data_IF_191496567039
#
_entry.id   IF_191496567039
#
_cell.length_a   1.000
_cell.length_b   1.000
_cell.length_c   1.000
_cell.angle_alpha   90.00
_cell.angle_beta   90.00
_cell.angle_gamma   90.00
#
_symmetry.space_group_name_H-M   'P 1'
#
loop_
_entity.id
_entity.type
_entity.pdbx_description
1 polymer ?
#
# COMPACT_ATOMS: atom_id res chain seq x y z
N UNK A 1 -24.04 16.28 -90.52
CA UNK A 1 -23.09 17.08 -89.39
C UNK A 1 -23.24 17.16 -88.85
N UNK A 2 -21.60 16.41 -88.43
CA UNK A 2 -21.11 16.29 -87.36
C UNK A 2 -19.65 16.90 -87.19
N UNK A 3 -19.80 17.79 -85.87
CA UNK A 3 -18.79 18.69 -85.77
C UNK A 3 -17.96 18.85 -84.82
N UNK A 4 -16.37 17.60 -84.62
CA UNK A 4 -15.02 17.59 -83.82
C UNK A 4 -14.96 19.00 -83.14
N UNK A 5 -15.08 18.74 -81.65
CA UNK A 5 -14.31 19.51 -80.94
C UNK A 5 -12.99 18.65 -80.52
N UNK A 6 -11.63 19.29 -80.93
CA UNK A 6 -10.40 19.42 -80.42
C UNK A 6 -10.38 19.44 -78.82
N UNK A 7 -9.86 18.19 -78.11
CA UNK A 7 -9.72 18.45 -77.07
C UNK A 7 -7.91 19.02 -76.39
N UNK A 8 -7.67 20.09 -75.79
CA UNK A 8 -6.11 20.60 -75.31
C UNK A 8 -6.00 19.70 -74.29
N UNK A 9 -5.00 18.94 -74.20
CA UNK A 9 -4.06 18.49 -73.28
C UNK A 9 -3.30 19.60 -72.20
N UNK A 10 -3.58 19.21 -71.45
CA UNK A 10 -2.67 19.88 -70.03
C UNK A 10 -1.29 19.82 -69.99
N UNK A 11 -0.17 21.06 -69.98
CA UNK A 11 1.21 21.29 -69.68
C UNK A 11 1.24 20.15 -67.86
N UNK A 12 2.38 19.66 -67.95
CA UNK A 12 2.98 19.05 -66.50
C UNK A 12 3.47 20.13 -65.75
N UNK A 13 3.13 20.85 -64.36
CA UNK A 13 3.82 21.39 -63.82
C UNK A 13 4.49 21.30 -62.52
N UNK A 14 6.25 21.55 -63.55
CA UNK A 14 7.05 21.02 -62.74
C UNK A 14 6.94 21.01 -60.69
N UNK A 15 7.01 20.47 -59.55
CA UNK A 15 7.11 20.47 -58.55
C UNK A 15 8.31 20.49 -58.25
N UNK A 16 8.46 22.25 -57.39
CA UNK A 16 9.92 22.51 -56.92
C UNK A 16 9.93 21.85 -55.67
N UNK A 17 10.75 20.54 -55.42
CA UNK A 17 10.97 19.86 -54.13
C UNK A 17 11.88 21.22 -53.29
N UNK A 18 11.26 21.59 -52.15
CA UNK A 18 11.89 21.92 -51.16
C UNK A 18 13.06 20.99 -50.31
N UNK A 19 14.25 21.68 -50.01
CA UNK A 19 15.12 20.83 -49.14
C UNK A 19 14.32 20.10 -48.04
N UNK A 20 14.97 19.04 -47.64
CA UNK A 20 14.41 18.26 -46.67
C UNK A 20 15.91 18.69 -45.30
N UNK A 21 16.15 19.38 -44.90
CA UNK A 21 16.61 19.49 -43.61
C UNK A 21 17.61 18.41 -42.93
N UNK A 22 18.75 17.57 -42.71
CA UNK A 22 18.70 17.12 -42.26
C UNK A 22 18.21 16.42 -41.02
N UNK A 23 17.61 14.95 -40.91
CA UNK A 23 17.25 14.32 -39.40
C UNK A 23 18.36 14.64 -38.33
N UNK A 24 17.76 15.34 -37.05
CA UNK A 24 19.11 15.31 -36.27
C UNK A 24 18.34 14.36 -35.45
N UNK A 25 19.50 13.09 -35.63
CA UNK A 25 19.18 12.10 -34.33
C UNK A 25 19.39 12.48 -33.02
N UNK A 26 18.32 12.84 -32.34
CA UNK A 26 17.71 12.99 -31.07
C UNK A 26 18.34 11.37 -30.41
N UNK A 27 19.02 11.49 -30.40
CA UNK A 27 19.78 10.14 -28.59
C UNK A 27 18.62 10.48 -27.98
N UNK A 28 17.94 8.85 -27.73
CA UNK A 28 17.03 8.95 -26.66
C UNK A 28 17.64 9.34 -25.25
N UNK A 29 16.80 10.60 -25.05
CA UNK A 29 17.38 10.79 -23.45
C UNK A 29 16.96 9.69 -22.68
N UNK A 30 17.70 8.56 -22.20
CA UNK A 30 17.20 7.63 -20.96
C UNK A 30 17.15 8.52 -20.51
N UNK A 31 15.50 8.55 -19.85
CA UNK A 31 15.19 9.40 -18.39
C UNK A 31 15.78 8.23 -17.99
N UNK A 32 16.87 8.67 -16.72
CA UNK A 32 16.97 7.79 -15.59
C UNK A 32 15.56 7.78 -15.10
N UNK A 33 15.38 6.17 -14.75
CA UNK A 33 14.16 5.71 -14.66
C UNK A 33 13.74 5.74 -13.10
N UNK A 34 12.92 6.64 -12.94
CA UNK A 34 12.85 7.69 -11.89
C UNK A 34 11.92 6.66 -11.15
N UNK A 35 12.18 6.29 -9.59
CA UNK A 35 11.48 5.30 -8.73
C UNK A 35 9.90 5.95 -8.57
N UNK A 36 9.05 4.58 -8.63
CA UNK A 36 7.63 5.13 -8.87
C UNK A 36 7.41 4.92 -7.11
N UNK A 37 6.15 6.44 -6.80
CA UNK A 37 5.75 6.13 -5.32
C UNK A 37 4.44 5.90 -5.43
N UNK A 38 3.95 5.21 -4.75
CA UNK A 38 2.57 4.94 -4.88
C UNK A 38 1.66 5.34 -3.96
N UNK A 39 0.85 6.10 -3.91
CA UNK A 39 -0.45 6.44 -3.02
C UNK A 39 -1.25 5.10 -2.68
N UNK A 40 -1.10 4.59 -1.25
CA UNK A 40 -1.83 3.53 -1.05
C UNK A 40 -3.59 3.67 0.15
N UNK A 41 -4.63 3.29 -0.52
CA UNK A 41 -6.15 3.12 0.75
C UNK A 41 -5.59 2.18 0.95
N UNK A 42 -5.48 2.02 2.59
CA UNK A 42 -5.81 1.01 2.93
C UNK A 42 -7.13 0.76 4.15
N UNK A 43 -7.85 0.24 4.16
CA UNK A 43 -8.91 0.20 4.90
C UNK A 43 -9.81 -1.31 5.58
N UNK A 44 -9.42 -1.43 6.54
CA UNK A 44 -9.94 -2.62 7.44
C UNK A 44 -11.05 -2.83 7.56
N UNK A 45 -11.60 -3.36 6.74
CA UNK A 45 -12.70 -4.37 6.12
C UNK A 45 -13.72 -4.54 7.44
N UNK A 46 -14.96 -4.83 7.44
CA UNK A 46 -15.88 -4.66 8.37
C UNK A 46 -16.10 -3.69 9.47
N UNK A 47 -14.89 -2.76 9.41
CA UNK A 47 -15.42 -1.78 10.54
C UNK A 47 -16.45 -0.83 10.69
N UNK A 48 -17.29 -0.39 11.58
CA UNK A 48 -17.99 0.52 11.53
C UNK A 48 -18.10 1.71 12.78
N UNK A 49 -17.93 2.89 13.01
CA UNK A 49 -17.15 3.97 11.70
C UNK A 49 -15.57 2.89 11.07
N UNK A 50 -15.39 3.31 9.56
CA UNK A 50 -14.24 2.52 8.94
C UNK A 50 -12.75 3.27 9.72
N UNK A 51 -12.17 2.03 9.88
CA UNK A 51 -10.49 2.43 10.19
C UNK A 51 -10.05 2.41 8.82
N UNK A 52 -9.19 3.50 9.23
CA UNK A 52 -8.60 3.57 7.13
C UNK A 52 -7.36 4.06 6.94
N UNK A 53 -6.20 3.53 6.22
CA UNK A 53 -4.71 4.62 6.46
C UNK A 53 -4.80 5.35 5.03
N UNK A 54 -3.88 6.50 4.56
CA UNK A 54 -3.74 6.38 3.32
C UNK A 54 -1.67 6.64 3.48
N UNK A 55 -1.09 5.50 2.79
CA UNK A 55 -0.04 5.59 2.78
C UNK A 55 0.66 5.90 0.93
N UNK A 56 1.88 6.61 1.16
CA UNK A 56 3.00 6.54 0.62
C UNK A 56 3.84 5.96 0.27
N UNK A 57 3.95 5.09 -0.41
CA UNK A 57 5.41 3.75 0.25
C UNK A 57 5.65 4.15 -1.80
N UNK A 58 7.45 3.94 -1.35
CA UNK A 58 8.17 2.78 -2.65
C UNK A 58 7.50 2.13 -3.42
N UNK A 59 7.27 2.41 -4.97
CA UNK A 59 6.67 0.81 -5.49
C UNK A 59 8.07 -0.50 -5.88
N UNK A 60 9.17 -0.14 -5.76
CA UNK A 60 10.42 -1.00 -5.51
C UNK A 60 10.18 -1.39 -3.71
N UNK A 61 9.29 -1.63 -3.10
CA UNK A 61 9.16 -2.14 -1.57
C UNK A 61 9.61 -3.60 -2.07
N UNK A 62 10.01 -4.55 -1.06
CA UNK A 62 8.78 -5.99 -1.07
C UNK A 62 7.99 -5.86 -0.23
N UNK A 63 7.30 -6.76 -0.09
CA UNK A 63 6.11 -6.84 0.62
C UNK A 63 6.25 -7.26 1.97
N UNK A 64 7.14 -7.72 2.50
CA UNK A 64 7.61 -7.65 3.76
C UNK A 64 8.11 -6.40 3.90
N UNK A 65 8.64 -5.51 3.36
CA UNK A 65 8.52 -4.12 3.91
C UNK A 65 7.34 -3.24 4.13
N UNK A 66 6.70 -3.67 3.30
CA UNK A 66 5.00 -3.34 3.30
C UNK A 66 4.32 -3.26 4.30
N UNK A 67 4.58 -4.67 4.66
CA UNK A 67 4.28 -5.47 5.91
C UNK A 67 4.52 -4.68 7.15
N UNK A 68 5.91 -4.26 7.37
CA UNK A 68 6.50 -3.33 8.56
C UNK A 68 5.37 -1.98 8.75
N UNK A 69 5.29 -1.59 7.54
CA UNK A 69 4.67 0.09 7.30
C UNK A 69 3.14 -0.42 7.59
N UNK A 70 2.70 -1.16 7.45
CA UNK A 70 1.44 -1.57 7.72
C UNK A 70 0.83 -1.70 9.06
N UNK A 71 1.80 -2.24 9.70
CA UNK A 71 2.51 -2.99 10.87
C UNK A 71 2.12 -1.68 11.82
N UNK A 72 3.24 -0.76 11.70
CA UNK A 72 3.22 0.57 11.90
C UNK A 72 2.09 1.28 11.82
N UNK A 73 1.52 1.80 10.34
CA UNK A 73 0.30 2.48 10.55
C UNK A 73 -0.84 2.27 11.04
N UNK A 74 -1.29 0.80 11.03
CA UNK A 74 -2.05 0.40 11.41
C UNK A 74 -1.86 0.89 13.51
N UNK A 75 -1.19 0.10 14.02
CA UNK A 75 -1.04 0.31 15.33
C UNK A 75 -0.71 -1.26 15.89
N UNK A 76 -0.49 -1.82 14.91
CA UNK A 76 -0.53 -3.95 15.33
C UNK A 76 0.66 -3.66 16.07
N UNK A 77 1.09 -5.11 16.86
CA UNK A 77 2.21 -5.33 17.73
C UNK A 77 3.29 -6.34 16.80
N UNK A 78 2.56 -6.54 15.99
CA UNK A 78 3.39 -8.33 15.05
C UNK A 78 3.51 -9.02 15.65
N UNK A 79 2.32 -9.90 16.69
CA UNK A 79 1.84 -11.24 17.14
C UNK A 79 2.10 -12.05 16.52
N UNK A 80 0.86 -11.10 15.43
CA UNK A 80 0.29 -13.32 14.47
C UNK A 80 1.09 -13.20 12.84
N UNK A 81 0.81 -14.55 12.77
CA UNK A 81 0.93 -14.52 11.24
C UNK A 81 -0.18 -13.73 10.17
N UNK A 82 0.64 -13.66 9.15
CA UNK A 82 -0.25 -12.60 8.15
C UNK A 82 0.44 -12.71 6.81
N UNK A 83 -0.86 -12.60 5.67
CA UNK A 83 -0.80 -13.19 4.06
C UNK A 83 -1.26 -11.58 3.16
N UNK A 84 -0.21 -11.99 2.07
CA UNK A 84 -1.29 -10.45 0.52
C UNK A 84 -1.58 -11.69 -0.15
N UNK A 85 -2.97 -11.16 -0.63
CA UNK A 85 -3.54 -11.54 -1.72
C UNK A 85 -3.31 -10.74 -3.09
N UNK A 86 -3.35 -11.32 -3.84
CA UNK A 86 -3.38 -10.62 -5.15
C UNK A 86 -3.73 -11.35 -6.70
N UNK A 87 -4.69 -11.06 -6.99
CA UNK A 87 -5.08 -11.85 -8.45
C UNK A 87 -4.96 -13.28 -7.62
N UNK A 88 -4.37 -14.75 -8.23
CA UNK A 88 -4.52 -15.77 -8.20
C UNK A 88 -3.09 -15.98 -7.10
N UNK A 89 -2.86 -15.17 -6.51
CA UNK A 89 -1.11 -15.58 -5.97
C UNK A 89 -1.36 -14.99 -4.26
N UNK A 90 -0.79 -16.04 -3.27
CA UNK A 90 -0.44 -15.79 -1.95
C UNK A 90 0.71 -15.61 -1.22
N UNK A 91 0.95 -14.39 -0.72
CA UNK A 91 2.36 -14.23 -0.54
C UNK A 91 2.63 -14.50 0.70
N UNK A 92 3.59 -14.50 1.61
CA UNK A 92 3.55 -15.23 3.03
C UNK A 92 5.35 -14.79 3.77
N UNK A 93 5.46 -14.41 4.94
CA UNK A 93 6.92 -14.58 5.44
C UNK A 93 7.08 -16.36 5.14
N UNK A 94 8.20 -16.49 5.05
CA UNK A 94 8.26 -17.78 5.14
C UNK A 94 8.53 -18.96 5.92
N UNK A 95 8.90 -18.20 7.49
CA UNK A 95 8.65 -18.51 9.45
C UNK A 95 7.17 -19.00 9.33
N UNK A 96 5.90 -18.28 8.47
CA UNK A 96 4.91 -18.74 8.48
C UNK A 96 4.48 -20.39 8.51
N UNK A 97 5.02 -21.38 7.56
CA UNK A 97 5.03 -22.54 7.14
C UNK A 97 3.68 -22.54 6.42
N UNK A 98 3.53 -21.44 5.96
CA UNK A 98 2.39 -21.82 5.21
C UNK A 98 2.69 -22.33 3.79
N UNK A 99 3.84 -22.08 2.97
CA UNK A 99 4.77 -22.65 2.35
C UNK A 99 5.05 -24.38 2.16
N UNK A 100 4.74 -24.60 3.24
CA UNK A 100 4.79 -26.14 3.78
C UNK A 100 4.16 -27.15 3.50
N UNK A 101 2.62 -26.64 3.46
CA UNK A 101 1.32 -26.93 2.89
C UNK A 101 0.93 -26.87 1.62
N UNK A 102 1.52 -25.47 1.32
CA UNK A 102 1.15 -24.93 -0.19
C UNK A 102 2.61 -24.56 -1.04
N UNK A 103 3.17 -25.37 -1.68
CA UNK A 103 4.53 -24.51 -2.56
C UNK A 103 4.24 -23.27 -3.71
N UNK A 104 2.81 -23.57 -3.59
CA UNK A 104 2.48 -22.37 -4.87
C UNK A 104 2.58 -20.60 -3.87
N UNK A 105 2.87 -20.67 -2.55
CA UNK A 105 3.34 -19.59 -1.56
C UNK A 105 4.34 -18.62 -1.75
N UNK A 106 4.03 -17.88 -2.04
CA UNK A 106 5.39 -16.36 -2.70
C UNK A 106 6.18 -16.19 -0.82
N UNK A 107 7.27 -15.88 -1.42
CA UNK A 107 7.89 -15.26 -0.22
C UNK A 107 7.81 -13.65 -0.45
N UNK A 108 7.53 -13.37 0.70
CA UNK A 108 7.23 -11.95 0.50
C UNK A 108 8.28 -10.74 0.34
N UNK A 109 9.44 -11.58 1.07
CA UNK A 109 11.10 -10.88 0.44
C UNK A 109 11.44 -10.82 -0.89
N UNK A 110 10.44 -11.53 -1.62
CA UNK A 110 10.85 -11.71 -3.13
C UNK A 110 10.05 -11.20 -3.96
N UNK A 111 8.72 -10.50 -3.66
CA UNK A 111 7.78 -10.16 -4.35
C UNK A 111 7.79 -8.13 -3.96
N UNK A 112 8.09 -7.72 -4.94
CA UNK A 112 7.98 -6.11 -5.26
C UNK A 112 6.58 -5.67 -5.20
N UNK A 113 6.37 -4.45 -4.64
CA UNK A 113 4.36 -3.82 -4.64
C UNK A 113 4.28 -3.82 -6.32
N UNK A 114 5.18 -2.89 -6.69
CA UNK A 114 5.14 -2.66 -8.03
C UNK A 114 5.00 -3.69 -9.28
N UNK A 115 5.26 -5.08 -9.15
CA UNK A 115 5.11 -5.92 -9.42
C UNK A 115 4.11 -7.36 -9.17
N UNK A 116 3.32 -7.20 -7.96
CA UNK A 116 1.90 -7.49 -7.55
C UNK A 116 1.06 -6.61 -7.62
N UNK A 117 0.76 -4.87 -7.83
CA UNK A 117 -0.27 -4.27 -8.22
C UNK A 117 0.31 -3.45 -8.90
N UNK A 118 0.76 -3.19 -10.37
CA UNK A 118 1.08 -2.33 -11.23
C UNK A 118 0.65 -1.07 -11.53
N UNK A 119 -0.66 -1.47 -11.89
CA UNK A 119 -1.58 -0.24 -12.13
C UNK A 119 -2.99 0.52 -11.11
N UNK A 120 -2.59 1.21 -11.27
CA UNK A 120 -3.62 2.32 -10.52
C UNK A 120 -5.07 1.90 -10.37
N UNK A 121 -5.74 2.06 -9.48
CA UNK A 121 -7.10 1.30 -8.74
C UNK A 121 -7.09 -0.55 -9.20
N UNK A 122 -5.62 -0.86 -9.17
CA UNK A 122 -5.29 -2.31 -8.64
C UNK A 122 -5.65 -2.30 -7.32
N UNK A 123 -5.70 -3.61 -6.62
CA UNK A 123 -6.01 -3.79 -5.02
C UNK A 123 -5.09 -5.19 -5.20
N UNK A 124 -5.00 -5.40 -3.27
CA UNK A 124 -4.60 -6.68 -2.70
C UNK A 124 -5.22 -6.86 -1.26
N UNK A 125 -5.56 -7.67 -0.85
CA UNK A 125 -5.77 -7.67 0.71
C UNK A 125 -4.38 -8.13 1.00
N UNK A 126 -4.29 -7.52 2.37
CA UNK A 126 -3.18 -7.96 3.55
C UNK A 126 -4.10 -8.54 4.99
N UNK A 127 -4.08 -9.95 4.86
CA UNK A 127 -5.13 -10.30 6.31
C UNK A 127 -3.57 -10.35 7.16
N UNK A 128 -4.10 -9.75 8.57
CA UNK A 128 -3.66 -10.38 9.64
C UNK A 128 -4.30 -10.91 10.50
N UNK A 129 -3.50 -11.98 11.47
CA UNK A 129 -3.97 -12.49 12.32
C UNK A 129 -5.18 -13.26 11.62
N UNK A 130 -5.14 -14.67 11.56
CA UNK A 130 -5.63 -15.55 11.09
C UNK A 130 -6.62 -16.35 12.11
N UNK A 131 -6.77 -16.22 13.48
CA UNK A 131 -7.59 -15.83 13.97
C UNK A 131 -8.93 -14.91 13.80
N UNK A 132 -8.31 -13.77 13.98
CA UNK A 132 -9.21 -12.65 14.03
C UNK A 132 -9.59 -12.10 12.60
N UNK A 133 -8.82 -12.81 11.62
CA UNK A 133 -9.16 -12.56 10.30
C UNK A 133 -9.28 -11.30 9.79
N UNK A 134 -8.26 -10.01 10.23
CA UNK A 134 -8.20 -8.26 10.40
C UNK A 134 -7.60 -8.12 9.17
N UNK A 135 -8.57 -8.35 7.59
CA UNK A 135 -8.61 -8.15 6.37
C UNK A 135 -8.61 -6.61 5.81
N UNK A 136 -7.29 -6.39 5.39
CA UNK A 136 -7.18 -5.24 5.06
C UNK A 136 -7.41 -4.91 3.31
N UNK A 137 -8.04 -4.40 2.84
CA UNK A 137 -8.02 -3.83 1.58
C UNK A 137 -7.13 -2.57 1.17
N UNK A 138 -5.90 -2.81 0.24
CA UNK A 138 -5.07 -1.93 -0.05
C UNK A 138 -5.81 -1.93 -1.72
N UNK A 139 -5.76 -0.51 -1.70
CA UNK A 139 -5.91 0.18 -3.57
C UNK A 139 -4.60 1.01 -3.52
N UNK A 140 -4.39 1.01 -4.88
CA UNK A 140 -3.48 2.09 -5.81
C UNK A 140 -4.29 3.48 -5.94
N UNK A 141 -4.33 4.16 -5.20
CA UNK A 141 -4.76 5.84 -5.78
C UNK A 141 -4.16 6.54 -6.51
N UNK A 142 -3.08 6.30 -6.78
CA UNK A 142 -1.59 6.92 -7.66
C UNK A 142 -0.79 6.40 -7.76
N UNK A 143 0.14 6.55 -8.75
CA UNK A 143 1.54 6.12 -9.18
C UNK A 143 2.23 7.29 -9.80
N UNK A 144 3.43 8.08 -8.89
CA UNK A 144 3.83 9.12 -8.96
C UNK A 144 5.24 9.02 -9.39
N UNK A 145 6.02 9.76 -10.19
CA UNK A 145 7.28 9.41 -10.53
C UNK A 145 8.17 10.61 -9.31
N UNK A 146 9.19 9.98 -8.69
CA UNK A 146 9.81 10.30 -7.72
C UNK A 146 11.68 10.75 -7.98
N UNK A 147 12.14 11.13 -6.94
CA UNK A 147 13.68 11.18 -7.25
C UNK A 147 13.89 10.25 -6.28
N UNK A 148 15.04 9.02 -7.14
CA UNK A 148 15.33 7.80 -6.16
C UNK A 148 16.28 8.22 -4.46
N UNK A 149 16.14 9.59 -4.39
CA UNK A 149 16.89 9.84 -2.83
C UNK A 149 15.48 9.76 -1.88
N UNK A 150 14.42 9.82 -2.79
CA UNK A 150 12.89 10.34 -1.99
C UNK A 150 12.71 8.51 -1.75
N UNK A 151 12.90 7.65 -1.78
CA UNK A 151 12.29 6.79 -2.55
C UNK A 151 12.41 5.50 -1.60
N UNK A 152 12.84 5.97 -0.04
CA UNK A 152 13.36 4.74 0.54
C UNK A 152 12.42 4.84 2.45
N UNK A 153 11.60 5.83 2.33
CA UNK A 153 10.75 6.43 3.44
C UNK A 153 9.45 6.03 2.95
N UNK A 154 8.46 5.44 4.36
CA UNK A 154 6.85 5.39 4.28
C UNK A 154 6.71 6.71 4.80
N UNK A 155 5.61 7.07 4.51
CA UNK A 155 4.98 8.20 5.28
C UNK A 155 3.36 7.54 4.98
N UNK A 156 2.58 8.03 6.28
CA UNK A 156 1.32 8.27 6.07
C UNK A 156 0.75 9.38 5.69
N UNK A 157 -0.08 9.50 5.09
CA UNK A 157 -0.47 10.96 4.09
C UNK A 157 -2.07 11.24 4.62
N UNK A 158 -2.98 10.49 5.82
CA UNK A 158 -4.06 10.81 5.83
C UNK A 158 -4.35 9.59 6.79
N UNK A 159 -5.83 9.54 7.43
CA UNK A 159 -6.02 8.38 8.12
C UNK A 159 -7.12 8.50 9.08
N UNK A 160 -8.09 7.48 10.10
CA UNK A 160 -8.94 7.79 10.94
C UNK A 160 -8.94 6.72 11.97
N UNK A 161 -9.49 6.47 12.73
CA UNK A 161 -9.54 6.28 14.33
C UNK A 161 -8.21 5.13 14.57
N UNK A 162 -8.45 4.67 15.98
CA UNK A 162 -7.25 3.74 16.53
C UNK A 162 -7.72 2.29 15.83
N UNK A 163 -6.44 1.33 15.66
CA UNK A 163 -7.15 0.21 15.16
C UNK A 163 -7.31 -0.45 16.44
N UNK A 164 -8.32 -1.80 15.85
CA UNK A 164 -8.47 -2.64 17.43
C UNK A 164 -7.54 -3.33 17.94
N UNK A 165 -7.28 -3.36 19.02
CA UNK A 165 -6.76 -4.11 19.62
C UNK A 165 -6.44 -5.22 19.10
N UNK A 166 -5.27 -6.00 19.48
CA UNK A 166 -4.70 -7.48 18.76
C UNK A 166 -6.37 -8.13 20.14
N UNK A 167 -6.10 -9.23 19.30
CA UNK A 167 -7.58 -10.50 19.99
C UNK A 167 -8.46 -10.26 20.91
N UNK A 168 -9.43 -9.00 20.24
CA UNK A 168 -10.23 -8.52 20.84
C UNK A 168 -11.56 -9.29 19.86
N UNK A 169 -11.09 -10.67 19.09
CA UNK A 169 -12.48 -11.49 18.80
C UNK A 169 -12.61 -10.99 17.02
N UNK A 170 -11.93 -10.22 16.27
CA UNK A 170 -12.00 -10.12 15.07
C UNK A 170 -13.23 -8.91 14.78
N UNK A 171 -13.78 -8.42 13.83
CA UNK A 171 -14.53 -7.77 13.42
C UNK A 171 -15.91 -7.54 14.10
N UNK A 172 -16.65 -8.58 14.56
CA UNK A 172 -17.46 -9.01 15.57
C UNK A 172 -17.30 -8.39 17.08
N UNK A 173 -16.45 -8.90 17.57
CA UNK A 173 -15.49 -8.83 19.47
C UNK A 173 -15.09 -7.09 19.24
N UNK A 174 -14.35 -6.65 18.17
CA UNK A 174 -14.40 -5.29 17.87
C UNK A 174 -15.55 -4.46 18.08
N UNK A 175 -17.16 -4.71 17.40
CA UNK A 175 -18.40 -4.03 17.39
C UNK A 175 -18.69 -4.06 18.87
N UNK A 176 -18.65 -5.29 19.35
CA UNK A 176 -19.21 -5.61 20.39
C UNK A 176 -18.47 -4.65 21.96
N UNK A 177 -17.19 -4.61 21.57
CA UNK A 177 -16.62 -4.01 22.28
C UNK A 177 -16.82 -2.22 22.45
N UNK A 178 -16.80 -1.98 21.01
CA UNK A 178 -17.23 -0.69 20.70
C UNK A 178 -18.14 -0.41 21.91
N UNK A 179 -19.53 -0.89 21.76
CA UNK A 179 -20.92 -1.14 22.21
C UNK A 179 -20.56 -1.17 23.85
N UNK A 180 -19.94 -2.42 24.60
CA UNK A 180 -19.77 -1.72 25.57
C UNK A 180 -19.27 -0.49 26.24
N UNK A 181 -17.99 -0.34 25.79
CA UNK A 181 -17.12 1.12 26.08
C UNK A 181 -17.76 2.28 25.87
N UNK A 182 -19.53 2.36 24.81
CA UNK A 182 -19.91 3.48 25.01
C UNK A 182 -20.85 3.54 26.49
N UNK A 183 -21.07 2.62 26.90
CA UNK A 183 -22.61 2.31 28.13
C UNK A 183 -21.57 1.96 29.04
N UNK A 184 -21.92 2.97 30.20
CA UNK A 184 -21.37 3.11 31.51
C UNK A 184 -21.90 1.58 32.77
N UNK A 185 -22.96 1.56 31.87
CA UNK A 185 -23.92 0.86 32.94
C UNK A 185 -24.07 -0.48 31.89
N UNK A 186 -23.22 -1.08 31.58
CA UNK A 186 -22.70 -2.58 30.35
C UNK A 186 -22.46 -2.89 31.88
N UNK A 187 -22.89 -4.81 31.79
CA UNK A 187 -21.86 -5.28 33.04
C UNK A 187 -20.55 -5.65 32.84
N UNK A 188 -20.09 -5.76 31.30
CA UNK A 188 -18.86 -6.03 31.07
C UNK A 188 -18.04 -4.77 31.04
N UNK A 189 -18.71 -3.70 31.04
CA UNK A 189 -17.85 -2.18 30.81
C UNK A 189 -16.55 -2.24 32.09
N UNK A 190 -16.51 -2.47 33.10
CA UNK A 190 -15.43 -2.05 33.89
C UNK A 190 -14.44 -2.92 33.74
N UNK A 191 -14.52 -4.37 33.24
CA UNK A 191 -13.29 -5.27 32.76
C UNK A 191 -13.19 -5.31 31.82
N UNK A 192 -14.03 -5.06 30.86
CA UNK A 192 -13.44 -4.37 29.14
C UNK A 192 -12.61 -3.02 29.46
N UNK A 193 -12.88 -2.02 30.09
CA UNK A 193 -12.09 -0.56 29.94
C UNK A 193 -10.26 -1.08 30.55
N UNK A 194 -10.56 -2.18 32.07
CA UNK A 194 -9.38 -2.75 32.74
C UNK A 194 -8.77 -3.27 31.82
N UNK A 195 -9.21 -3.68 30.17
CA UNK A 195 -8.11 -4.80 29.32
C UNK A 195 -7.67 -4.22 28.53
N UNK A 196 -8.28 -3.13 28.40
CA UNK A 196 -8.19 -1.89 27.07
C UNK A 196 -6.68 -1.12 27.54
N UNK A 197 -7.06 -0.58 29.03
CA UNK A 197 -5.90 0.05 29.49
C UNK A 197 -7.07 1.76 29.57
N UNK A 198 -6.85 3.00 30.15
CA UNK A 198 -7.16 3.72 30.28
C UNK A 198 -7.07 4.71 29.12
N UNK A 199 -5.69 4.42 28.70
CA UNK A 199 -5.54 5.24 27.11
C UNK A 199 -6.07 4.66 25.84
N UNK A 200 -6.98 3.93 25.98
CA UNK A 200 -7.77 3.60 24.56
C UNK A 200 -8.69 4.36 24.02
N UNK A 201 -9.28 4.78 23.05
CA UNK A 201 -9.95 5.64 22.38
C UNK A 201 -9.96 5.45 20.87
N UNK A 202 -10.95 4.53 20.63
CA UNK A 202 -11.48 4.45 19.39
C UNK A 202 -11.10 5.38 18.31
N UNK A 203 -11.31 6.68 18.97
CA UNK A 203 -10.89 7.86 17.70
C UNK A 203 -10.16 8.28 17.11
N UNK A 204 -8.98 7.65 18.49
CA UNK A 204 -7.66 8.42 18.32
C UNK A 204 -6.75 8.14 17.06
N UNK A 205 -6.76 9.22 16.17
CA UNK A 205 -5.56 8.82 14.43
C UNK A 205 -4.61 9.90 14.93
N UNK A 206 -3.45 9.87 15.30
CA UNK A 206 -2.26 10.86 15.57
C UNK A 206 -1.20 10.33 13.98
N UNK A 207 -1.38 11.41 13.54
CA UNK A 207 -0.40 11.20 11.81
C UNK A 207 1.08 11.59 12.49
N UNK A 208 1.35 12.49 13.39
CA UNK A 208 2.77 12.95 13.65
C UNK A 208 3.15 11.71 14.50
N UNK A 209 2.77 10.89 15.08
CA UNK A 209 3.19 10.15 16.02
C UNK A 209 3.66 8.70 14.72
N UNK A 210 2.46 8.31 13.80
CA UNK A 210 2.63 7.23 13.38
C UNK A 210 3.64 7.86 12.09
N UNK A 211 3.82 8.94 11.66
CA UNK A 211 4.84 9.28 10.93
C UNK A 211 6.44 9.29 11.37
N UNK A 212 6.16 9.62 13.02
CA UNK A 212 7.55 9.64 13.12
C UNK A 212 8.22 7.81 13.73
N UNK A 213 7.22 7.06 13.72
CA UNK A 213 7.44 5.62 14.19
C UNK A 213 8.10 5.08 12.65
N UNK A 214 7.01 5.46 11.19
CA UNK A 214 7.48 5.58 9.93
C UNK A 214 8.84 5.37 9.40
N UNK A 215 9.39 6.55 10.16
CA UNK A 215 10.56 7.36 9.83
C UNK A 215 11.50 6.33 10.13
N UNK A 216 11.46 5.71 11.46
CA UNK A 216 12.58 4.66 12.31
C UNK A 216 12.28 3.30 11.35
N UNK A 217 11.26 2.85 10.41
CA UNK A 217 11.74 1.59 9.33
C UNK A 217 12.57 2.07 8.77
N UNK A 218 13.76 1.41 8.57
CA UNK A 218 14.89 0.84 7.92
C UNK A 218 14.69 0.69 6.26
N UNK A 219 15.31 1.23 5.02
CA UNK A 219 14.93 0.28 4.39
C UNK A 219 15.88 -1.49 4.24
N UNK A 220 14.98 -2.38 4.00
CA UNK A 220 15.69 -3.70 4.39
C UNK A 220 17.03 -3.82 3.51
N UNK A 221 17.63 -4.66 4.78
CA UNK A 221 18.99 -5.61 4.37
C UNK A 221 18.10 -6.87 4.74
N UNK A 222 17.21 -6.98 5.41
CA UNK A 222 16.61 -8.31 5.96
C UNK A 222 15.60 -7.95 6.70
N UNK A 223 14.23 -8.68 6.36
CA UNK A 223 13.00 -8.40 7.36
C UNK A 223 12.93 -8.63 8.76
N UNK A 224 12.93 -8.97 8.95
CA UNK A 224 13.20 -9.71 10.31
C UNK A 224 13.89 -8.80 11.47
N UNK A 225 15.03 -8.51 11.21
CA UNK A 225 15.60 -7.33 12.43
C UNK A 225 15.05 -6.01 12.03
N UNK A 226 14.35 -5.84 11.17
CA UNK A 226 13.87 -4.31 10.99
C UNK A 226 12.30 -4.06 12.05
N UNK A 227 11.73 -5.14 12.27
CA UNK A 227 10.43 -5.32 12.42
C UNK A 227 10.94 -5.15 14.53
N UNK A 228 11.38 -6.15 14.74
CA UNK A 228 11.76 -5.90 15.78
C UNK A 228 12.06 -4.65 16.70
N UNK A 229 12.92 -4.21 15.55
CA UNK A 229 13.59 -2.95 16.09
C UNK A 229 12.64 -2.05 16.35
N UNK A 230 11.99 -1.26 15.46
CA UNK A 230 10.76 -0.23 14.82
C UNK A 230 9.55 -0.65 16.17
N UNK A 231 9.40 -2.09 16.87
CA UNK A 231 8.32 -2.23 17.56
C UNK A 231 8.76 -2.01 19.02
N UNK A 232 10.12 -2.30 19.41
CA UNK A 232 10.93 -2.14 20.37
C UNK A 232 10.88 -0.88 20.65
N UNK A 233 11.27 0.07 19.67
CA UNK A 233 11.17 1.41 19.77
C UNK A 233 9.86 2.51 19.71
N UNK A 234 8.65 1.10 19.56
CA UNK A 234 7.52 1.63 19.53
C UNK A 234 7.21 2.04 21.00
N UNK A 235 7.56 1.16 21.92
CA UNK A 235 7.24 1.61 23.25
C UNK A 235 8.12 2.90 24.26
N UNK A 236 8.79 2.81 23.43
CA UNK A 236 9.72 4.49 23.53
C UNK A 236 8.82 5.57 23.42
N UNK A 237 8.26 5.39 22.62
CA UNK A 237 7.14 6.63 22.07
C UNK A 237 5.67 6.46 22.65
N UNK A 238 5.40 5.94 23.89
CA UNK A 238 4.50 6.18 24.39
C UNK A 238 4.89 6.79 26.00
N UNK A 239 5.95 6.76 26.45
CA UNK A 239 6.51 8.17 27.38
C UNK A 239 6.47 9.70 26.27
#
# INVERSE_FOLDING_TARGET
MKTNKKQSSPTPVSKKQLPVDPIVNSEPITAKAGVSIYHLKVVLEGTKPLVWRRLQVPGNANLGWLHAVLQVAMGWSNSHLHQFLFGDQVCSDPSSGLEDNNPSVLNESKVILSDAIPNQKDKMTYEYDFGDSWNHKIIVEKILSADPAASKVALCLDGARACPPDDCGGVPGYADMLEIIKSPKHPEYESTREWLGDEFNPETFDLEKINACLRKLKWPRSTESLLRKALMERDDCQE
#
